data_IF_707294032105
#
_entry.id   IF_707294032105
#
_cell.length_a   1.000
_cell.length_b   1.000
_cell.length_c   1.000
_cell.angle_alpha   90.00
_cell.angle_beta   90.00
_cell.angle_gamma   90.00
#
_symmetry.space_group_name_H-M   'P 1'
#
loop_
_entity.id
_entity.type
_entity.pdbx_description
1 polymer ?
#
# COMPACT_ATOMS: atom_id res chain seq x y z
N UNK A 1 -36.67 -8.39 51.86
CA UNK A 1 -35.90 -9.83 51.77
C UNK A 1 -35.35 -9.68 50.53
N UNK A 2 -33.83 -9.45 50.63
CA UNK A 2 -32.97 -9.63 49.39
C UNK A 2 -32.58 -11.09 48.80
N UNK A 3 -32.81 -11.02 47.51
CA UNK A 3 -32.26 -12.38 46.87
C UNK A 3 -30.85 -11.47 45.49
N UNK A 4 -29.91 -12.11 45.99
CA UNK A 4 -28.82 -11.17 45.13
C UNK A 4 -28.70 -12.57 44.14
N UNK A 5 -28.25 -12.84 42.97
CA UNK A 5 -27.99 -13.33 41.93
C UNK A 5 -26.76 -13.01 41.16
N UNK A 6 -26.00 -13.23 41.79
CA UNK A 6 -24.35 -13.59 40.44
C UNK A 6 -24.58 -14.52 39.77
N UNK A 7 -24.49 -14.47 38.31
CA UNK A 7 -23.99 -15.71 37.73
C UNK A 7 -22.92 -14.95 36.85
N UNK A 8 -21.74 -15.17 36.66
CA UNK A 8 -20.57 -15.61 36.39
C UNK A 8 -20.61 -16.41 35.37
N UNK A 9 -20.42 -16.11 34.13
CA UNK A 9 -20.23 -16.72 32.61
C UNK A 9 -18.95 -15.67 31.67
N UNK A 10 -17.87 -16.58 31.44
CA UNK A 10 -16.90 -17.86 31.41
C UNK A 10 -16.85 -17.50 30.07
N UNK A 11 -15.63 -16.83 30.17
CA UNK A 11 -14.95 -16.72 28.55
C UNK A 11 -14.82 -17.87 27.32
N UNK A 12 -15.20 -18.49 25.94
CA UNK A 12 -14.77 -18.85 25.19
C UNK A 12 -14.48 -18.30 24.11
N UNK A 13 -13.19 -17.63 23.87
CA UNK A 13 -12.98 -17.33 22.81
C UNK A 13 -12.33 -18.79 22.02
N UNK A 14 -13.05 -19.36 20.43
CA UNK A 14 -12.22 -20.53 19.65
C UNK A 14 -12.08 -19.54 18.57
N UNK A 15 -10.81 -19.74 17.93
CA UNK A 15 -10.51 -19.07 16.81
C UNK A 15 -10.21 -20.64 16.38
N UNK A 16 -10.76 -20.63 14.95
CA UNK A 16 -11.16 -21.50 14.42
C UNK A 16 -10.07 -21.38 12.74
N UNK A 17 -8.85 -21.34 12.79
CA UNK A 17 -8.19 -21.09 11.71
C UNK A 17 -7.88 -22.55 11.28
N UNK A 18 -9.08 -22.62 9.72
CA UNK A 18 -9.16 -23.96 8.67
C UNK A 18 -8.28 -23.41 7.72
N UNK A 19 -7.25 -24.52 7.87
CA UNK A 19 -6.33 -24.67 6.70
C UNK A 19 -6.52 -25.65 6.03
N UNK A 20 -7.38 -24.65 4.52
CA UNK A 20 -7.40 -25.76 2.90
C UNK A 20 -6.55 -26.22 2.79
N UNK A 21 -6.19 -27.34 2.68
CA UNK A 21 -5.11 -28.17 2.02
C UNK A 21 -5.72 -28.02 0.58
N UNK A 22 -4.38 -27.71 0.28
CA UNK A 22 -4.11 -27.35 -1.53
C UNK A 22 -3.44 -28.74 -2.00
N UNK A 23 -4.12 -29.74 -3.85
CA UNK A 23 -3.88 -30.46 -3.90
C UNK A 23 -2.41 -30.27 -4.61
N UNK A 24 -1.33 -31.22 -4.92
CA UNK A 24 0.05 -30.88 -5.45
C UNK A 24 -0.32 -31.20 -6.88
N UNK A 25 -0.06 -29.96 -7.74
CA UNK A 25 0.06 -30.07 -9.12
C UNK A 25 1.39 -30.74 -9.57
N UNK A 26 1.04 -31.96 -10.56
CA UNK A 26 2.58 -32.45 -11.27
C UNK A 26 3.29 -31.57 -12.04
N UNK A 27 4.56 -31.23 -11.50
CA UNK A 27 5.75 -30.98 -12.44
C UNK A 27 6.06 -30.80 -13.85
N UNK A 28 6.16 -30.40 -14.77
CA UNK A 28 6.55 -30.92 -16.35
C UNK A 28 8.17 -30.87 -15.91
N UNK A 29 8.47 -31.57 -16.63
CA UNK A 29 10.34 -31.79 -16.77
C UNK A 29 10.65 -30.85 -17.53
N UNK A 30 11.86 -30.51 -17.03
CA UNK A 30 12.91 -29.85 -17.84
C UNK A 30 13.47 -30.27 -19.06
N UNK A 31 13.66 -29.14 -20.05
CA UNK A 31 14.60 -29.63 -21.43
C UNK A 31 15.76 -29.19 -21.06
N UNK A 32 16.85 -29.92 -21.32
CA UNK A 32 18.24 -29.66 -21.52
C UNK A 32 19.10 -28.87 -21.81
N UNK A 33 20.74 -28.35 -21.23
CA UNK A 33 21.43 -27.14 -21.57
C UNK A 33 21.98 -27.17 -22.30
N UNK A 34 22.72 -26.16 -23.21
CA UNK A 34 24.33 -25.85 -23.64
C UNK A 34 23.49 -24.19 -24.42
N UNK A 35 24.29 -23.22 -24.90
CA UNK A 35 25.72 -23.40 -24.34
C UNK A 35 26.41 -22.01 -24.04
N UNK A 36 27.38 -22.02 -23.08
CA UNK A 36 27.96 -20.72 -22.58
C UNK A 36 29.01 -19.83 -24.16
N UNK A 37 28.82 -18.94 -24.62
CA UNK A 37 29.94 -18.90 -25.58
C UNK A 37 30.57 -17.14 -25.22
N UNK A 38 32.09 -17.49 -25.43
CA UNK A 38 32.71 -15.96 -24.66
C UNK A 38 32.62 -14.89 -25.05
N UNK A 39 32.59 -14.21 -24.25
CA UNK A 39 33.79 -12.72 -24.41
C UNK A 39 33.71 -11.64 -25.74
N UNK A 40 32.96 -10.52 -24.91
CA UNK A 40 34.04 -9.33 -25.51
C UNK A 40 33.74 -8.38 -24.57
N UNK A 41 34.48 -7.73 -23.65
CA UNK A 41 34.70 -6.18 -23.27
C UNK A 41 34.63 -5.33 -24.54
N UNK A 42 33.87 -4.06 -24.11
CA UNK A 42 34.60 -2.61 -24.70
C UNK A 42 33.79 -1.77 -24.13
N UNK A 43 34.55 -0.57 -23.45
CA UNK A 43 34.09 0.28 -22.49
C UNK A 43 33.16 1.50 -23.66
N UNK A 44 32.33 2.90 -22.87
CA UNK A 44 32.49 4.08 -22.95
C UNK A 44 31.42 4.93 -24.17
N UNK A 45 31.18 5.52 -23.35
CA UNK A 45 30.60 7.14 -24.06
C UNK A 45 29.50 7.42 -25.09
N UNK A 46 28.31 7.65 -24.58
CA UNK A 46 27.51 7.99 -26.04
C UNK A 46 25.85 8.01 -25.16
N UNK A 47 25.46 9.43 -24.84
CA UNK A 47 24.21 9.66 -24.96
C UNK A 47 23.85 9.12 -26.41
N UNK A 48 22.28 8.45 -26.29
CA UNK A 48 21.49 7.98 -27.21
C UNK A 48 20.60 7.27 -27.28
N UNK A 49 19.18 8.00 -26.84
CA UNK A 49 18.00 7.09 -26.60
C UNK A 49 17.78 6.39 -27.92
N UNK A 50 18.28 4.84 -28.31
CA UNK A 50 17.54 4.20 -29.06
C UNK A 50 16.63 3.77 -28.50
N UNK A 51 15.31 3.77 -28.98
CA UNK A 51 14.00 3.34 -28.59
C UNK A 51 13.92 1.76 -28.85
N UNK A 52 14.16 0.89 -28.23
CA UNK A 52 14.40 -0.59 -28.56
C UNK A 52 12.86 -1.13 -28.40
N UNK A 53 12.29 -1.58 -29.49
CA UNK A 53 11.00 -2.37 -29.22
C UNK A 53 10.51 -3.56 -28.62
N UNK A 54 11.54 -3.70 -27.54
CA UNK A 54 11.64 -4.38 -26.57
C UNK A 54 11.55 -3.47 -25.08
N UNK A 55 10.45 -3.66 -24.65
CA UNK A 55 10.18 -2.33 -23.61
C UNK A 55 10.95 -3.36 -22.56
N UNK A 56 12.36 -2.63 -22.06
CA UNK A 56 12.63 -3.18 -20.39
C UNK A 56 11.86 -2.22 -19.95
N UNK A 57 11.28 -2.83 -18.45
CA UNK A 57 10.75 -2.12 -18.22
C UNK A 57 11.38 -1.83 -16.95
N UNK A 58 11.37 -0.53 -16.32
CA UNK A 58 12.44 -0.01 -15.52
C UNK A 58 12.81 -0.70 -14.39
N UNK A 59 14.13 -1.29 -14.21
CA UNK A 59 14.58 -2.25 -13.32
C UNK A 59 14.47 -1.45 -11.96
N UNK A 60 13.98 -2.33 -10.98
CA UNK A 60 13.83 -1.84 -10.00
C UNK A 60 15.54 -1.45 -9.35
N UNK A 61 15.55 -0.43 -8.16
CA UNK A 61 17.03 -0.12 -8.07
C UNK A 61 17.35 -1.21 -7.33
N UNK A 62 18.66 -1.79 -7.62
CA UNK A 62 19.34 -3.16 -6.97
C UNK A 62 20.19 -3.18 -6.11
N UNK A 63 20.37 -1.81 -5.39
CA UNK A 63 20.93 -1.32 -4.48
C UNK A 63 20.14 -1.21 -3.46
N UNK A 64 20.41 -1.18 -1.70
CA UNK A 64 19.76 -0.23 -0.73
C UNK A 64 19.42 1.31 -0.51
N UNK A 65 20.95 2.01 -1.04
CA UNK A 65 20.99 3.45 -1.71
C UNK A 65 20.23 4.18 -2.08
N UNK A 66 19.64 3.23 -3.34
CA UNK A 66 19.24 3.61 -4.50
C UNK A 66 17.77 3.32 -4.40
N UNK A 67 17.32 1.64 -3.65
CA UNK A 67 15.58 1.83 -2.87
C UNK A 67 15.47 3.32 -2.12
N UNK A 68 16.15 3.33 -1.52
CA UNK A 68 15.83 4.70 -0.38
C UNK A 68 16.00 6.03 -1.24
N UNK A 69 16.65 6.35 -2.09
CA UNK A 69 16.60 7.43 -3.15
C UNK A 69 15.12 7.72 -3.98
N UNK A 70 15.32 6.53 -4.29
CA UNK A 70 13.70 6.05 -4.92
C UNK A 70 12.38 6.37 -4.02
N UNK A 71 12.19 5.33 -2.97
CA UNK A 71 11.32 5.51 -2.30
C UNK A 71 11.04 7.13 -1.62
N UNK A 72 11.93 8.17 -1.46
CA UNK A 72 12.37 9.48 -0.75
C UNK A 72 11.79 10.22 -2.18
N UNK A 73 12.10 9.90 -3.54
CA UNK A 73 11.43 10.75 -4.31
C UNK A 73 10.17 10.54 -4.99
N UNK A 74 9.60 9.24 -4.53
CA UNK A 74 8.04 8.62 -4.59
C UNK A 74 6.81 9.48 -3.75
N UNK A 75 7.59 9.30 -2.52
CA UNK A 75 7.01 10.43 -1.31
C UNK A 75 6.83 12.14 -1.44
N UNK A 76 7.80 12.42 -1.70
CA UNK A 76 8.28 13.61 -2.17
C UNK A 76 7.28 14.23 -3.04
N UNK A 77 7.31 13.48 -4.21
CA UNK A 77 5.88 13.71 -5.63
C UNK A 77 4.73 13.60 -5.25
N UNK A 78 4.26 12.86 -3.89
CA UNK A 78 3.26 13.00 -3.61
C UNK A 78 3.00 14.10 -2.47
N UNK A 79 3.83 14.86 -1.72
CA UNK A 79 4.24 15.73 -1.05
C UNK A 79 3.82 15.26 0.41
N UNK A 80 4.20 13.84 0.68
CA UNK A 80 4.10 13.47 2.01
C UNK A 80 5.98 12.84 2.43
N UNK A 81 6.13 12.72 3.38
CA UNK A 81 7.02 11.92 4.12
C UNK A 81 7.41 11.38 5.55
N UNK A 82 8.72 11.06 5.81
CA UNK A 82 8.38 10.47 6.93
C UNK A 82 9.99 11.39 7.50
N UNK A 83 10.53 11.22 8.77
CA UNK A 83 11.58 11.53 9.36
C UNK A 83 13.00 10.72 8.39
N UNK A 84 14.05 11.23 8.46
CA UNK A 84 15.16 10.71 7.81
C UNK A 84 15.41 9.28 8.68
N UNK A 85 15.79 8.72 9.74
CA UNK A 85 16.07 7.62 10.08
C UNK A 85 14.79 6.48 9.58
N UNK A 86 13.87 6.82 9.45
CA UNK A 86 12.41 5.57 8.83
C UNK A 86 12.89 4.94 7.79
N UNK A 87 13.42 5.51 6.63
CA UNK A 87 14.13 5.09 5.17
C UNK A 87 15.38 3.92 5.49
N UNK A 88 16.23 3.96 6.36
CA UNK A 88 16.49 3.09 6.84
C UNK A 88 16.68 1.78 7.12
N UNK A 89 15.26 1.79 8.28
CA UNK A 89 15.20 0.86 9.25
C UNK A 89 14.47 -0.64 8.51
N UNK A 90 15.07 -1.68 8.87
CA UNK A 90 14.32 -2.96 8.28
C UNK A 90 13.09 -2.97 8.89
N UNK A 91 12.07 -3.72 8.04
CA UNK A 91 10.59 -4.37 8.19
C UNK A 91 10.21 -4.86 9.74
N UNK A 92 11.63 -5.47 10.61
CA UNK A 92 11.17 -6.14 12.06
C UNK A 92 11.40 -4.81 13.14
N UNK A 93 12.03 -3.95 12.53
CA UNK A 93 12.20 -3.04 13.38
C UNK A 93 10.57 -1.62 13.11
N UNK A 94 10.57 -1.29 11.84
CA UNK A 94 9.10 -0.91 11.89
C UNK A 94 8.09 -1.26 12.21
N UNK A 95 7.99 -2.42 11.65
CA UNK A 95 6.93 -3.48 12.50
C UNK A 95 6.87 -3.22 13.92
N UNK A 96 7.84 -3.36 15.03
CA UNK A 96 7.69 -3.03 16.31
C UNK A 96 7.23 -1.53 16.88
N UNK A 97 7.54 -0.47 15.80
CA UNK A 97 7.49 1.07 16.06
C UNK A 97 5.71 0.69 15.23
N UNK A 98 5.44 0.55 14.33
CA UNK A 98 3.79 0.20 14.15
C UNK A 98 3.08 -0.41 14.87
N UNK A 99 3.61 -1.42 15.66
CA UNK A 99 2.92 -2.09 16.69
C UNK A 99 3.13 -1.48 17.94
N UNK A 100 3.39 -0.10 18.33
CA UNK A 100 3.65 0.93 19.02
C UNK A 100 2.49 2.21 18.76
N UNK A 101 1.86 2.22 17.48
CA UNK A 101 1.19 3.33 16.95
C UNK A 101 2.05 3.98 16.19
N UNK A 102 3.53 3.68 15.83
CA UNK A 102 3.89 5.00 15.10
C UNK A 102 3.43 5.16 13.51
N UNK A 103 2.80 5.56 13.49
CA UNK A 103 2.53 6.27 11.74
C UNK A 103 3.63 6.38 11.00
N UNK A 104 4.56 6.85 11.50
CA UNK A 104 5.67 7.35 10.15
C UNK A 104 6.12 5.64 9.81
N UNK A 105 6.31 4.79 10.78
CA UNK A 105 6.42 3.23 11.01
C UNK A 105 6.00 2.44 9.52
N UNK A 106 4.27 2.67 9.65
CA UNK A 106 3.17 1.99 9.20
C UNK A 106 3.50 2.79 7.88
N UNK A 107 3.80 3.87 7.58
CA UNK A 107 3.83 4.85 5.71
C UNK A 107 5.21 4.41 5.57
N UNK A 108 5.77 4.00 5.95
CA UNK A 108 7.52 3.21 5.45
C UNK A 108 7.42 1.91 5.05
N UNK A 109 6.38 1.21 6.14
CA UNK A 109 6.59 -0.04 5.44
C UNK A 109 5.37 -0.59 4.41
N UNK A 110 4.32 0.70 4.24
CA UNK A 110 3.20 0.55 3.35
C UNK A 110 4.01 0.59 2.08
N UNK A 111 4.45 1.89 1.80
CA UNK A 111 5.70 2.62 0.62
C UNK A 111 6.67 1.01 0.56
N UNK A 112 7.23 0.29 1.16
CA UNK A 112 7.76 -0.72 1.23
C UNK A 112 7.37 -1.89 -0.28
N UNK A 113 5.71 -2.83 0.64
CA UNK A 113 5.05 -3.35 0.70
C UNK A 113 4.92 -3.28 -0.63
N UNK A 114 4.48 -1.68 -0.94
CA UNK A 114 3.51 -1.44 -2.38
C UNK A 114 4.74 -1.44 -3.27
N UNK A 115 5.89 -0.92 -3.80
CA UNK A 115 6.66 -0.26 -4.09
C UNK A 115 8.06 -1.49 -4.39
N UNK A 116 8.00 -2.27 -3.24
CA UNK A 116 9.83 -2.85 -3.53
C UNK A 116 9.48 -4.50 -2.74
N UNK A 117 8.28 -4.82 -2.64
CA UNK A 117 7.78 -6.09 -1.99
C UNK A 117 8.89 -7.20 -3.08
N UNK A 118 9.02 -6.98 -4.48
CA UNK A 118 9.91 -8.08 -4.85
C UNK A 118 11.63 -8.49 -4.16
N UNK A 119 11.85 -7.41 -4.49
CA UNK A 119 13.01 -7.45 -3.45
C UNK A 119 13.02 -7.23 -1.69
N UNK A 120 12.17 -6.92 -0.99
CA UNK A 120 11.90 -7.31 0.03
C UNK A 120 11.44 -8.91 0.85
N UNK A 121 11.68 -9.64 -0.21
CA UNK A 121 11.58 -11.20 0.22
C UNK A 121 12.44 -12.07 0.61
N UNK A 122 14.24 -11.55 0.87
CA UNK A 122 15.12 -11.63 2.02
C UNK A 122 14.78 -11.04 2.73
N UNK A 123 14.13 -10.24 3.25
CA UNK A 123 13.87 -9.22 4.40
C UNK A 123 13.52 -10.32 5.38
N UNK A 124 13.98 -10.34 7.03
CA UNK A 124 13.54 -11.05 7.92
C UNK A 124 11.89 -10.84 8.30
N UNK A 125 11.69 -9.51 8.22
CA UNK A 125 10.43 -9.09 8.70
C UNK A 125 9.64 -8.91 7.23
N UNK A 126 9.73 -9.66 6.50
CA UNK A 126 8.94 -9.80 5.40
C UNK A 126 7.80 -10.86 5.36
N UNK A 127 6.24 -10.67 5.06
CA UNK A 127 5.81 -11.28 5.50
C UNK A 127 5.15 -11.87 3.86
N UNK A 128 6.35 -13.40 3.63
CA UNK A 128 5.45 -14.42 2.52
C UNK A 128 4.10 -14.32 2.55
N UNK A 129 2.90 -14.77 3.51
CA UNK A 129 1.88 -15.58 3.44
C UNK A 129 0.63 -14.13 3.06
N UNK A 130 1.00 -12.95 2.95
CA UNK A 130 0.82 -11.18 2.46
C UNK A 130 0.71 -11.18 1.33
N UNK A 131 -0.02 -10.52 1.11
CA UNK A 131 -0.53 -9.78 -0.39
C UNK A 131 0.08 -8.37 0.08
N UNK A 132 0.86 -8.04 -0.88
CA UNK A 132 2.12 -7.30 -0.64
C UNK A 132 0.94 -5.67 -0.42
N UNK A 133 -0.27 -5.78 -1.96
CA UNK A 133 -0.99 -4.28 -1.99
C UNK A 133 -1.90 -4.06 -1.04
N UNK A 134 -2.51 -5.33 -0.47
CA UNK A 134 -3.50 -5.58 0.48
C UNK A 134 -2.99 -5.20 1.57
N UNK A 135 -1.94 -5.20 2.01
CA UNK A 135 -0.95 -5.34 3.66
C UNK A 135 -0.69 -3.61 3.53
N UNK A 136 0.10 -3.00 1.99
CA UNK A 136 0.49 -1.56 2.26
C UNK A 136 -1.21 -0.61 2.33
N UNK A 137 -1.89 -0.93 1.45
CA UNK A 137 -3.35 -0.51 1.89
C UNK A 137 -3.85 -0.46 3.29
N UNK A 138 -3.78 -1.87 4.01
CA UNK A 138 -3.93 -1.22 5.53
C UNK A 138 -2.95 -0.80 6.57
N UNK A 139 -1.86 -0.78 5.85
CA UNK A 139 -0.41 -0.09 6.85
C UNK A 139 -0.88 1.25 6.70
N UNK A 140 -1.11 1.76 5.76
CA UNK A 140 -1.95 3.50 5.11
C UNK A 140 -2.67 4.05 6.00
N UNK A 141 -3.91 2.65 5.72
CA UNK A 141 -5.43 3.04 6.57
C UNK A 141 -4.91 3.23 8.33
N UNK A 142 -3.77 2.34 8.73
CA UNK A 142 -3.53 2.14 10.21
C UNK A 142 -2.62 3.69 10.18
N UNK A 143 -2.19 4.05 9.29
CA UNK A 143 -1.27 5.55 9.71
C UNK A 143 -2.48 6.34 9.67
N UNK A 144 -3.45 6.39 9.12
CA UNK A 144 -4.41 7.75 8.93
C UNK A 144 -5.35 7.48 10.42
N UNK A 145 -5.33 6.53 10.76
CA UNK A 145 -6.00 6.33 12.52
C UNK A 145 -5.04 6.66 13.36
N UNK A 146 -3.78 6.42 12.83
CA UNK A 146 -3.03 6.60 14.22
C UNK A 146 -2.17 8.82 13.92
N UNK A 147 -3.25 9.28 13.48
CA UNK A 147 -2.55 10.70 13.34
C UNK A 147 -2.23 11.17 11.77
N UNK A 148 -2.04 10.36 11.25
CA UNK A 148 -1.91 10.99 9.78
C UNK A 148 -2.53 11.07 8.62
N UNK A 149 -3.53 12.33 8.46
CA UNK A 149 -4.50 12.15 7.63
C UNK A 149 -4.64 12.41 6.81
N UNK A 150 -3.21 12.68 5.90
CA UNK A 150 -3.06 13.39 4.70
C UNK A 150 -2.51 11.78 3.80
N UNK A 151 -2.54 10.87 4.47
CA UNK A 151 -2.49 9.06 3.75
C UNK A 151 -3.89 9.54 2.86
N UNK A 152 -5.10 10.09 3.03
CA UNK A 152 -5.79 9.89 2.28
C UNK A 152 -5.87 10.12 1.01
N UNK A 153 -5.85 11.76 1.33
CA UNK A 153 -5.00 12.64 -0.15
C UNK A 153 -3.99 11.63 -1.07
N UNK A 154 -2.89 11.14 -0.57
CA UNK A 154 -2.01 10.09 -1.04
C UNK A 154 -2.76 9.21 -2.08
N UNK A 155 -3.31 8.84 -1.13
CA UNK A 155 -4.45 7.47 -1.61
C UNK A 155 -5.23 7.54 -2.96
N UNK A 156 -5.47 8.72 -2.64
CA UNK A 156 -6.48 9.29 -3.96
C UNK A 156 -5.97 9.99 -4.95
N UNK A 157 -4.62 10.12 -4.51
CA UNK A 157 -3.94 10.43 -5.99
C UNK A 157 -3.16 9.25 -6.54
N UNK A 158 -2.82 8.21 -5.31
CA UNK A 158 -2.65 7.22 -6.19
C UNK A 158 -4.00 6.37 -7.13
N UNK A 159 -4.59 6.28 -6.73
CA UNK A 159 -6.11 5.94 -7.79
C UNK A 159 -5.97 6.19 -8.59
N UNK A 160 -5.82 7.96 -9.00
CA UNK A 160 -6.11 8.75 -10.15
C UNK A 160 -4.92 8.36 -10.94
N UNK A 161 -3.87 7.91 -10.58
CA UNK A 161 -2.70 8.32 -10.95
C UNK A 161 -2.76 6.45 -11.66
N UNK A 162 -3.60 5.90 -11.30
CA UNK A 162 -3.63 4.03 -11.74
C UNK A 162 -4.56 4.16 -12.27
N UNK A 163 -6.11 4.96 -12.92
CA UNK A 163 -6.96 5.45 -13.30
C UNK A 163 -8.31 4.47 -12.79
N UNK A 164 -8.10 4.36 -11.98
CA UNK A 164 -9.61 4.01 -10.81
C UNK A 164 -10.29 5.27 -10.50
N UNK A 165 -10.96 5.90 -11.31
CA UNK A 165 -11.69 6.79 -10.64
C UNK A 165 -13.16 6.58 -9.64
N UNK A 166 -13.26 5.60 -9.35
CA UNK A 166 -14.14 4.95 -8.51
C UNK A 166 -13.64 4.79 -6.79
N UNK A 167 -12.20 4.12 -6.55
CA UNK A 167 -11.19 4.54 -5.20
C UNK A 167 -10.77 5.66 -4.98
N UNK A 168 -10.44 6.41 -6.36
CA UNK A 168 -9.90 8.04 -6.53
C UNK A 168 -11.05 8.62 -5.65
N UNK A 169 -12.01 8.48 -6.79
CA UNK A 169 -13.27 9.21 -5.92
C UNK A 169 -13.59 9.14 -4.40
N UNK A 170 -13.73 7.61 -3.81
CA UNK A 170 -13.84 7.84 -2.32
C UNK A 170 -12.96 8.06 -1.51
N UNK A 171 -11.58 7.91 -1.74
CA UNK A 171 -10.24 8.69 -0.70
C UNK A 171 -10.38 10.01 -0.87
N UNK A 172 -10.94 10.58 -2.46
CA UNK A 172 -11.01 11.96 -2.25
C UNK A 172 -11.95 12.32 -0.99
N UNK A 173 -13.15 11.58 -0.55
CA UNK A 173 -14.21 11.73 0.09
C UNK A 173 -13.73 11.76 1.33
N UNK A 174 -12.75 10.67 1.53
CA UNK A 174 -12.01 10.59 2.89
C UNK A 174 -11.23 11.44 3.64
N UNK A 175 -10.28 12.26 2.00
CA UNK A 175 -9.60 13.07 2.90
C UNK A 175 -10.37 14.72 2.78
N UNK A 176 -11.39 14.70 2.26
CA UNK A 176 -12.63 16.15 2.54
C UNK A 176 -12.71 15.68 4.19
N UNK A 177 -13.24 14.61 4.56
CA UNK A 177 -14.33 14.27 5.56
C UNK A 177 -13.25 14.54 7.07
N UNK A 178 -11.51 14.15 6.20
CA UNK A 178 -10.25 14.61 7.62
C UNK A 178 -9.80 15.80 7.50
N UNK A 179 -10.62 16.64 6.64
CA UNK A 179 -10.06 18.18 6.31
C UNK A 179 -8.84 18.27 5.69
N UNK A 180 -8.42 17.30 5.11
CA UNK A 180 -7.05 17.50 3.80
C UNK A 180 -7.22 18.44 3.42
N UNK A 181 -6.38 19.47 2.97
CA UNK A 181 -5.53 20.78 2.45
C UNK A 181 -5.56 20.24 0.89
N UNK A 182 -5.39 19.19 0.47
CA UNK A 182 -5.13 18.60 -0.64
C UNK A 182 -6.46 18.42 -1.88
N UNK A 183 -7.50 18.06 -0.69
CA UNK A 183 -8.66 17.57 -1.14
C UNK A 183 -9.77 18.35 -2.19
N UNK A 184 -8.88 19.76 -2.23
CA UNK A 184 -9.89 20.28 -3.14
C UNK A 184 -9.11 20.51 -4.25
N UNK A 185 -7.42 20.35 -4.16
CA UNK A 185 -6.76 20.20 -5.52
C UNK A 185 -7.10 18.85 -6.14
N UNK A 186 -7.71 18.02 -5.27
CA UNK A 186 -8.24 16.51 -6.05
C UNK A 186 -9.00 16.57 -6.41
N UNK A 187 -10.11 17.06 -6.14
CA UNK A 187 -11.41 17.19 -6.88
C UNK A 187 -11.09 17.73 -8.09
N UNK A 188 -10.78 19.30 -7.98
CA UNK A 188 -10.35 19.62 -9.67
C UNK A 188 -9.22 19.27 -10.40
N UNK A 189 -7.99 18.51 -10.13
CA UNK A 189 -7.30 17.45 -10.90
C UNK A 189 -8.44 16.29 -11.61
N UNK A 190 -9.44 15.76 -10.71
CA UNK A 190 -10.61 14.63 -10.88
C UNK A 190 -11.81 15.65 -11.31
N UNK A 191 -11.69 16.82 -12.21
CA UNK A 191 -12.76 16.96 -13.31
C UNK A 191 -13.21 15.90 -13.69
N UNK A 192 -12.51 14.65 -13.86
CA UNK A 192 -12.93 13.42 -14.20
C UNK A 192 -13.65 12.36 -13.76
N UNK A 193 -14.15 12.83 -12.16
CA UNK A 193 -15.39 12.21 -11.78
C UNK A 193 -16.25 13.15 -12.44
N UNK A 194 -17.09 13.50 -12.95
CA UNK A 194 -18.02 13.61 -13.94
C UNK A 194 -17.84 13.19 -14.63
N UNK A 195 -17.62 12.32 -15.57
CA UNK A 195 -17.34 10.97 -16.12
C UNK A 195 -17.67 9.81 -15.65
N UNK A 196 -17.63 9.64 -14.34
CA UNK A 196 -18.59 8.39 -13.40
C UNK A 196 -19.86 8.48 -13.88
N UNK A 197 -20.31 7.09 -14.42
CA UNK A 197 -21.88 7.11 -14.40
C UNK A 197 -22.30 6.65 -12.95
N UNK A 198 -23.57 7.06 -13.03
CA UNK A 198 -24.03 6.73 -12.10
C UNK A 198 -23.86 5.53 -11.21
N UNK A 199 -23.92 4.03 -11.96
CA UNK A 199 -23.62 3.04 -11.27
C UNK A 199 -21.88 2.88 -10.56
N UNK A 200 -21.28 3.78 -11.23
CA UNK A 200 -19.41 4.27 -10.79
C UNK A 200 -19.42 5.39 -9.24
N UNK A 201 -20.70 6.38 -8.99
CA UNK A 201 -20.48 6.98 -8.16
C UNK A 201 -21.64 6.12 -7.07
N UNK A 202 -22.13 5.26 -7.21
CA UNK A 202 -22.92 4.16 -6.13
C UNK A 202 -21.85 3.17 -5.35
N UNK A 203 -20.87 2.96 -6.25
CA UNK A 203 -19.92 1.91 -6.04
C UNK A 203 -18.93 3.12 -5.05
N UNK A 204 -18.41 3.93 -5.88
CA UNK A 204 -17.43 5.00 -4.78
C UNK A 204 -18.01 5.29 -3.26
N UNK A 205 -19.42 5.62 -3.39
CA UNK A 205 -19.99 5.97 -2.13
C UNK A 205 -20.27 5.09 -1.05
N UNK A 206 -20.42 3.25 -1.94
CA UNK A 206 -20.30 2.30 -0.78
C UNK A 206 -18.73 2.39 -0.58
N UNK A 207 -18.13 2.59 -1.27
CA UNK A 207 -16.73 2.19 -0.77
C UNK A 207 -16.06 3.43 0.19
N UNK A 208 -15.97 4.46 -0.08
CA UNK A 208 -16.41 5.69 1.23
C UNK A 208 -17.07 5.23 2.17
N UNK A 209 -18.13 4.80 2.24
CA UNK A 209 -18.59 4.34 3.89
C UNK A 209 -18.03 3.39 4.28
N UNK A 210 -17.72 2.23 3.49
CA UNK A 210 -16.74 1.01 3.81
C UNK A 210 -15.63 1.88 4.70
N UNK A 211 -14.43 2.84 3.79
CA UNK A 211 -13.68 3.59 4.22
C UNK A 211 -14.14 4.04 5.54
N UNK A 212 -14.71 4.52 5.64
CA UNK A 212 -14.94 5.51 7.00
C UNK A 212 -15.48 4.53 8.26
N UNK A 213 -15.67 3.88 8.03
CA UNK A 213 -16.23 3.05 8.62
C UNK A 213 -15.29 2.02 9.29
N UNK A 214 -14.25 1.27 8.72
CA UNK A 214 -12.82 0.99 8.35
C UNK A 214 -11.71 1.63 9.54
N UNK A 215 -11.69 3.35 9.16
CA UNK A 215 -11.16 4.15 9.57
C UNK A 215 -11.72 4.91 11.57
N UNK A 216 -12.39 4.13 11.38
CA UNK A 216 -13.35 4.87 12.44
C UNK A 216 -14.09 5.91 12.62
N UNK A 217 -14.04 6.95 11.04
CA UNK A 217 -14.51 8.23 11.59
C UNK A 217 -15.72 8.46 11.89
N UNK A 218 -15.97 9.11 12.45
CA UNK A 218 -17.79 10.01 12.42
C UNK A 218 -17.92 10.22 11.62
N UNK A 219 -19.49 9.77 10.98
CA UNK A 219 -20.00 10.73 9.74
C UNK A 219 -20.73 11.61 10.16
N UNK A 220 -20.45 12.63 10.53
CA UNK A 220 -20.86 14.08 11.03
C UNK A 220 -21.91 13.95 10.15
N UNK A 221 -23.00 13.74 9.57
CA UNK A 221 -24.23 15.00 8.54
C UNK A 221 -23.85 16.11 8.71
N UNK A 222 -23.43 16.63 7.25
CA UNK A 222 -23.99 18.41 7.32
C UNK A 222 -25.02 18.22 7.80
N UNK A 223 -25.76 19.22 8.62
CA UNK A 223 -26.94 19.93 8.90
C UNK A 223 -27.16 20.77 7.66
#
# INVERSE_FOLDING_TARGET
MHKQLAVLIGSLALGAYVWLQVPARPVPAAPAAAPQAAGRHWQLAGQGSLQSPFGIAAALPDSPPQRIAARRQRMQARQYSTPEPYYTMDLRTLTALARQGDSFAMIQMAEQYESEWEVLQDDPGFDRGADPARLSRQLFSLAIKSGYPHIAAVMAAKALDQGDLVDAHAWTRVAEALHDADSATLKRRAGSFQRLTHAERARAQASYDSLVLQLGLTTTEPR
#
